data_IF_240495446459
#
_entry.id   IF_240495446459
#
_cell.length_a   1.000
_cell.length_b   1.000
_cell.length_c   1.000
_cell.angle_alpha   90.00
_cell.angle_beta   90.00
_cell.angle_gamma   90.00
#
_symmetry.space_group_name_H-M   'P 1'
#
loop_
_entity.id
_entity.type
_entity.pdbx_description
1 polymer ?
#
# COMPACT_ATOMS: atom_id res chain seq x y z
N UNK A 1 -5.03 25.38 1.77
CA UNK A 1 -4.94 24.35 2.99
C UNK A 1 -5.44 25.28 4.23
N UNK A 2 -6.47 24.49 4.53
CA UNK A 2 -6.83 25.31 6.04
C UNK A 2 -6.06 24.81 7.35
N UNK A 3 -5.98 26.80 7.66
CA UNK A 3 -5.84 26.63 8.92
C UNK A 3 -5.84 25.91 10.71
N UNK A 4 -7.13 25.55 10.37
CA UNK A 4 -7.32 24.00 11.45
C UNK A 4 -7.28 23.12 11.06
N UNK A 5 -6.80 22.69 10.10
CA UNK A 5 -6.26 21.20 9.73
C UNK A 5 -5.29 20.84 9.78
N UNK A 6 -5.03 19.08 10.23
CA UNK A 6 -3.97 18.70 9.49
C UNK A 6 -3.69 18.01 8.42
N UNK A 7 -3.63 17.61 7.33
CA UNK A 7 -3.72 17.12 6.41
C UNK A 7 -1.96 15.91 5.85
N UNK A 8 -2.59 14.76 6.21
CA UNK A 8 -2.04 13.22 6.23
C UNK A 8 -1.79 13.05 4.45
N UNK A 9 -0.69 12.21 4.22
CA UNK A 9 -0.70 11.67 3.07
C UNK A 9 -0.83 10.58 3.51
N UNK A 10 -2.31 10.39 1.70
CA UNK A 10 -2.09 8.64 1.71
C UNK A 10 -1.16 8.04 1.38
N UNK A 11 -0.69 6.65 2.63
CA UNK A 11 0.03 5.73 2.58
C UNK A 11 0.57 5.07 1.73
N UNK A 12 1.88 5.57 1.11
CA UNK A 12 2.34 4.62 -0.57
C UNK A 12 3.71 4.04 -0.47
N UNK A 13 3.30 3.02 -1.00
CA UNK A 13 5.09 2.85 -1.69
C UNK A 13 5.20 2.76 -3.13
N UNK A 14 6.78 2.39 -3.00
CA UNK A 14 7.34 2.56 -4.74
C UNK A 14 7.00 1.43 -4.93
N UNK A 15 6.70 0.88 -6.36
CA UNK A 15 7.06 -0.39 -6.62
C UNK A 15 8.59 -1.46 -6.84
N UNK A 16 8.86 -2.75 -6.70
CA UNK A 16 9.95 -3.38 -6.82
C UNK A 16 10.48 -2.52 -8.70
N UNK A 17 11.42 -3.00 -9.35
CA UNK A 17 11.91 -2.90 -10.40
C UNK A 17 11.24 -3.88 -11.25
N UNK A 18 10.87 -5.48 -10.78
CA UNK A 18 10.84 -6.10 -11.29
C UNK A 18 9.40 -5.71 -11.91
N UNK A 19 8.41 -5.35 -11.45
CA UNK A 19 6.82 -4.57 -11.47
C UNK A 19 7.29 -3.72 -12.62
N UNK A 20 6.99 -3.97 -14.04
CA UNK A 20 6.91 -3.29 -15.04
C UNK A 20 5.51 -2.51 -15.50
N UNK A 21 5.72 -1.63 -16.09
CA UNK A 21 4.06 -1.15 -16.72
C UNK A 21 3.51 -0.43 -15.53
N UNK A 22 3.61 -0.13 -14.67
CA UNK A 22 3.01 0.70 -13.85
C UNK A 22 3.33 2.13 -13.99
N UNK A 23 2.11 2.73 -14.62
CA UNK A 23 2.01 4.45 -14.71
C UNK A 23 1.90 4.83 -13.18
N UNK A 24 0.39 5.96 -13.34
CA UNK A 24 0.24 6.36 -11.83
C UNK A 24 -0.64 5.44 -11.40
N UNK A 25 -0.68 4.85 -10.02
CA UNK A 25 -1.80 4.33 -9.49
C UNK A 25 -2.27 5.26 -8.49
N UNK A 26 -3.84 5.92 -8.71
CA UNK A 26 -4.04 7.28 -8.15
C UNK A 26 -3.66 8.35 -8.68
N UNK A 27 -4.32 9.35 -9.34
CA UNK A 27 -3.89 10.31 -10.43
C UNK A 27 -2.81 11.43 -9.58
N UNK A 28 -2.64 11.61 -8.27
CA UNK A 28 -1.48 12.21 -7.71
C UNK A 28 -0.47 11.56 -7.07
N UNK A 29 0.00 10.12 -7.20
CA UNK A 29 0.94 9.49 -7.25
C UNK A 29 1.59 9.29 -8.50
N UNK A 30 3.47 9.76 -7.91
CA UNK A 30 4.17 8.93 -9.01
C UNK A 30 4.36 8.13 -9.56
N UNK A 31 5.03 7.96 -10.84
CA UNK A 31 5.00 6.81 -11.98
C UNK A 31 5.73 5.54 -10.92
N UNK A 32 5.09 4.46 -10.80
CA UNK A 32 5.61 3.11 -9.88
C UNK A 32 6.14 3.63 -7.98
N UNK A 33 4.76 4.54 -8.11
CA UNK A 33 3.89 4.33 -6.54
C UNK A 33 2.83 3.95 -6.51
N UNK A 34 2.25 3.24 -5.26
CA UNK A 34 0.80 2.97 -5.08
C UNK A 34 0.67 2.95 -4.04
N UNK A 35 -0.70 3.39 -3.79
CA UNK A 35 -1.02 3.79 -2.35
C UNK A 35 -1.15 1.93 -1.60
N UNK A 36 -0.66 2.07 -0.37
CA UNK A 36 -0.32 1.14 0.56
C UNK A 36 -1.25 -0.40 1.03
N UNK A 37 -2.59 0.27 0.44
CA UNK A 37 -4.28 -0.83 0.89
C UNK A 37 -3.57 -1.61 -0.67
N UNK A 38 -3.41 -0.68 -1.67
CA UNK A 38 -3.05 -1.71 -2.90
C UNK A 38 -2.25 -2.72 -3.07
N UNK A 39 -0.96 -2.54 -2.85
CA UNK A 39 0.15 -2.78 -2.26
C UNK A 39 -0.15 -4.20 -1.03
N UNK A 40 -0.79 -4.07 -0.19
CA UNK A 40 -1.46 -5.03 0.75
C UNK A 40 -2.08 -6.08 -0.05
N UNK A 41 -3.10 -5.76 -0.71
CA UNK A 41 -4.24 -6.21 -1.62
C UNK A 41 -3.29 -7.27 -2.84
N UNK A 42 -1.82 -7.28 -3.07
CA UNK A 42 -0.88 -7.64 -4.25
C UNK A 42 -0.06 -8.64 -3.35
N UNK A 43 0.23 -8.19 -1.70
CA UNK A 43 1.01 -9.35 -1.20
C UNK A 43 0.05 -10.26 -0.06
N UNK A 44 -1.12 -9.85 0.01
CA UNK A 44 -2.67 -10.60 0.94
C UNK A 44 -2.39 -11.92 -0.50
N UNK A 45 -2.51 -11.33 -1.92
CA UNK A 45 -2.09 -12.83 -3.05
C UNK A 45 -1.23 -13.58 -2.82
N UNK A 46 0.25 -12.64 -3.24
CA UNK A 46 1.78 -13.46 -3.20
C UNK A 46 1.73 -14.25 -2.44
N UNK A 47 1.09 -14.16 -1.26
CA UNK A 47 1.60 -14.66 0.63
C UNK A 47 0.80 -16.11 0.51
N UNK A 48 -0.38 -16.16 0.17
CA UNK A 48 -1.67 -17.30 -0.22
C UNK A 48 -1.99 -17.03 0.91
N UNK A 49 -2.52 -16.03 1.69
CA UNK A 49 -3.06 -15.70 2.63
C UNK A 49 -4.73 -15.84 2.59
N UNK A 50 -5.12 -16.71 3.24
CA UNK A 50 -6.30 -17.43 3.35
C UNK A 50 -7.49 -16.26 3.96
N UNK A 51 -7.23 -15.40 4.34
CA UNK A 51 -8.15 -14.22 4.99
C UNK A 51 -8.76 -12.89 3.99
N UNK A 52 -10.03 -12.79 4.50
CA UNK A 52 -10.96 -12.50 3.88
C UNK A 52 -11.48 -10.83 4.16
N UNK A 53 -12.16 -9.87 3.52
CA UNK A 53 -12.69 -8.75 3.80
C UNK A 53 -14.13 -9.11 4.76
N UNK A 54 -14.39 -9.99 4.24
CA UNK A 54 -15.67 -10.45 4.42
C UNK A 54 -16.06 -11.09 6.06
N UNK A 55 -17.08 -9.83 6.65
CA UNK A 55 -17.52 -10.98 7.87
C UNK A 55 -17.53 -10.18 9.18
N UNK A 56 -18.14 -10.00 10.35
CA UNK A 56 -17.44 -9.40 11.54
C UNK A 56 -16.32 -8.88 12.12
N UNK A 57 -15.30 -9.47 11.14
CA UNK A 57 -13.57 -9.26 12.08
C UNK A 57 -13.10 -8.34 10.81
N UNK A 58 -14.04 -8.07 10.12
CA UNK A 58 -13.75 -7.26 8.69
C UNK A 58 -12.53 -5.98 8.97
N UNK A 59 -12.68 -5.91 10.02
CA UNK A 59 -11.65 -4.76 9.87
C UNK A 59 -10.10 -5.00 10.33
N UNK A 60 -9.28 -6.12 10.18
CA UNK A 60 -7.76 -6.18 10.15
C UNK A 60 -7.94 -7.35 9.05
N UNK A 61 -7.96 -7.27 7.81
CA UNK A 61 -7.47 -8.29 6.22
C UNK A 61 -6.20 -9.04 7.47
N UNK A 62 -5.32 -8.33 7.86
CA UNK A 62 -4.00 -8.87 8.51
C UNK A 62 -3.67 -7.80 9.28
N UNK A 63 -2.53 -8.53 10.37
CA UNK A 63 -2.05 -7.43 11.05
C UNK A 63 -1.20 -6.72 10.46
N UNK A 64 -1.24 -5.38 10.10
CA UNK A 64 -0.48 -4.09 9.48
C UNK A 64 1.16 -4.42 9.30
N UNK A 65 1.20 -4.89 10.98
CA UNK A 65 3.22 -5.47 10.40
C UNK A 65 3.15 -6.99 9.86
N UNK A 66 2.75 -7.48 9.91
CA UNK A 66 2.69 -9.02 8.80
C UNK A 66 3.14 -8.68 7.42
N UNK A 67 1.64 -7.18 7.32
CA UNK A 67 1.33 -6.75 5.90
C UNK A 67 2.76 -6.27 5.68
N UNK A 68 3.37 -5.53 6.44
CA UNK A 68 4.56 -4.44 6.03
C UNK A 68 5.83 -5.32 6.01
N UNK A 69 5.95 -6.50 6.97
CA UNK A 69 7.43 -6.89 6.71
C UNK A 69 7.02 -7.49 5.32
N UNK A 70 5.69 -8.20 5.29
CA UNK A 70 5.89 -9.09 3.56
C UNK A 70 5.57 -7.93 2.69
N UNK A 71 5.15 -6.60 2.58
CA UNK A 71 5.72 -5.59 1.70
C UNK A 71 6.97 -5.49 1.36
N UNK A 72 8.12 -4.91 2.27
CA UNK A 72 9.39 -5.01 2.38
C UNK A 72 10.14 -5.94 1.91
N UNK A 73 9.71 -7.47 2.42
CA UNK A 73 10.20 -8.67 1.25
C UNK A 73 10.20 -8.97 0.23
N UNK A 74 9.00 -8.57 -0.38
CA UNK A 74 8.66 -8.16 -1.82
C UNK A 74 9.41 -7.08 -2.69
N UNK A 75 10.02 -6.34 -1.78
CA UNK A 75 11.10 -5.47 -2.31
C UNK A 75 10.31 -3.95 -2.65
N UNK A 76 8.64 -3.89 -2.14
CA UNK A 76 8.25 -2.42 -1.72
C UNK A 76 8.67 -1.51 -0.85
N UNK A 77 9.04 -0.45 -1.44
CA UNK A 77 9.89 0.57 -0.19
C UNK A 77 8.61 1.60 -0.11
N UNK A 78 8.89 2.24 1.20
CA UNK A 78 7.53 3.54 1.60
C UNK A 78 7.97 4.41 1.14
N UNK A 79 6.99 5.17 0.00
CA UNK A 79 7.23 6.19 -0.30
C UNK A 79 6.98 7.69 0.16
N UNK A 80 8.03 8.50 0.43
CA UNK A 80 8.42 9.33 0.77
C UNK A 80 7.77 10.65 0.18
N UNK A 81 6.49 10.23 -0.49
CA UNK A 81 5.91 11.20 -1.17
C UNK A 81 5.82 12.85 -0.55
N UNK A 82 6.61 13.83 -0.74
CA UNK A 82 6.66 14.97 -0.24
C UNK A 82 5.69 15.83 -1.69
N UNK A 83 4.35 16.59 -0.89
CA UNK A 83 3.65 17.46 -1.37
C UNK A 83 4.65 18.66 -1.53
#
# INVERSE_FOLDING_TARGET
MRKDCVYFNTPAMIAPPAIENIHSCEDWLPRRVMSASRVAGIIHTLENWDSHECGSDSIMLENVEKVWAASLLHGFRPSIASV
#
